data_IF_817230092345
#
_entry.id   IF_817230092345
#
_cell.length_a   1.000
_cell.length_b   1.000
_cell.length_c   1.000
_cell.angle_alpha   90.00
_cell.angle_beta   90.00
_cell.angle_gamma   90.00
#
_symmetry.space_group_name_H-M   'P 1'
#
loop_
_entity.id
_entity.type
_entity.pdbx_description
1 polymer ?
#
# COMPACT_ATOMS: atom_id res chain seq x y z
N UNK A 1 -21.22 33.32 -30.58
CA UNK A 1 -21.56 31.91 -30.14
C UNK A 1 -23.02 31.29 -30.45
N UNK A 2 -23.32 30.64 -31.27
CA UNK A 2 -24.74 30.03 -30.65
C UNK A 2 -25.15 29.41 -29.76
N UNK A 3 -26.21 29.39 -29.88
CA UNK A 3 -26.88 28.60 -28.38
C UNK A 3 -26.25 26.87 -28.48
N UNK A 4 -26.70 26.99 -29.22
CA UNK A 4 -25.81 25.42 -30.00
C UNK A 4 -24.81 25.04 -29.86
N UNK A 5 -23.59 26.07 -30.01
CA UNK A 5 -22.04 26.05 -29.99
C UNK A 5 -21.71 26.27 -28.67
N UNK A 6 -22.70 27.13 -27.62
CA UNK A 6 -22.16 27.14 -26.02
C UNK A 6 -22.86 25.79 -25.62
N UNK A 7 -23.76 25.09 -26.29
CA UNK A 7 -24.23 23.48 -25.54
C UNK A 7 -23.07 22.71 -26.04
N UNK A 8 -22.43 22.54 -27.33
CA UNK A 8 -21.81 21.76 -27.43
C UNK A 8 -20.26 21.81 -27.21
N UNK A 9 -19.86 23.11 -26.71
CA UNK A 9 -18.84 23.01 -25.93
C UNK A 9 -18.82 22.94 -24.49
N UNK A 10 -19.96 23.36 -24.19
CA UNK A 10 -20.12 23.15 -22.29
C UNK A 10 -19.99 21.37 -22.35
N UNK A 11 -20.90 20.62 -23.11
CA UNK A 11 -20.59 19.17 -23.20
C UNK A 11 -19.50 18.52 -23.48
N UNK A 12 -18.83 18.86 -24.17
CA UNK A 12 -17.21 18.50 -24.30
C UNK A 12 -16.62 18.63 -22.88
N UNK A 13 -16.53 19.75 -22.48
CA UNK A 13 -15.65 19.85 -21.13
C UNK A 13 -16.39 19.35 -20.34
N UNK A 14 -17.38 19.09 -20.17
CA UNK A 14 -18.24 18.03 -18.68
C UNK A 14 -17.63 16.92 -18.81
N UNK A 15 -18.05 16.10 -20.51
CA UNK A 15 -17.60 15.09 -20.95
C UNK A 15 -15.91 14.90 -20.59
N UNK A 16 -14.92 15.68 -20.56
CA UNK A 16 -13.57 15.75 -20.39
C UNK A 16 -13.28 15.63 -18.95
N UNK A 17 -14.14 16.51 -18.10
CA UNK A 17 -13.98 16.44 -16.88
C UNK A 17 -14.81 14.88 -16.02
N UNK A 18 -15.55 14.61 -16.86
CA UNK A 18 -16.58 13.39 -15.94
C UNK A 18 -15.61 12.00 -16.51
N UNK A 19 -14.64 11.98 -17.47
CA UNK A 19 -13.83 11.20 -18.37
C UNK A 19 -12.41 11.31 -17.36
N UNK A 20 -11.80 11.83 -16.77
CA UNK A 20 -10.67 12.60 -15.52
C UNK A 20 -11.60 11.78 -14.66
N UNK A 21 -12.25 12.10 -13.92
CA UNK A 21 -13.09 11.53 -12.68
C UNK A 21 -13.23 10.48 -12.35
N UNK A 22 -14.08 9.76 -14.20
CA UNK A 22 -13.90 8.44 -14.11
C UNK A 22 -12.44 7.21 -13.64
N UNK A 23 -11.17 8.42 -14.09
CA UNK A 23 -10.02 7.22 -14.57
C UNK A 23 -9.80 7.87 -12.63
N UNK A 24 -9.62 8.50 -12.12
CA UNK A 24 -8.90 9.05 -10.35
C UNK A 24 -10.12 7.91 -9.65
N UNK A 25 -11.35 7.85 -10.19
CA UNK A 25 -12.16 7.10 -9.12
C UNK A 25 -11.76 5.08 -9.28
N UNK A 26 -11.19 5.05 -10.42
CA UNK A 26 -10.50 4.16 -10.98
C UNK A 26 -9.59 3.15 -10.05
N UNK A 27 -8.60 3.96 -10.18
CA UNK A 27 -7.57 3.97 -9.28
C UNK A 27 -8.10 4.08 -7.73
N UNK A 28 -8.29 5.18 -7.31
CA UNK A 28 -8.96 5.45 -5.66
C UNK A 28 -9.62 3.83 -5.38
N UNK A 29 -10.80 3.46 -6.14
CA UNK A 29 -11.27 2.16 -5.33
C UNK A 29 -10.09 0.90 -5.69
N UNK A 30 -9.19 0.57 -6.65
CA UNK A 30 -8.10 0.47 -6.87
C UNK A 30 -7.49 -0.33 -5.34
N UNK A 31 -6.80 1.17 -4.87
CA UNK A 31 -6.05 1.37 -3.62
C UNK A 31 -6.93 1.13 -2.80
N UNK A 32 -8.37 1.21 -2.65
CA UNK A 32 -9.07 0.19 -1.47
C UNK A 32 -9.94 -0.69 -1.57
N UNK A 33 -9.92 -1.43 -2.53
CA UNK A 33 -9.81 -2.58 -2.56
C UNK A 33 -9.27 -3.95 -3.39
N UNK A 34 -7.98 -3.26 -3.64
CA UNK A 34 -7.25 -4.30 -4.60
C UNK A 34 -6.03 -5.20 -2.97
N UNK A 35 -5.13 -6.09 -3.50
CA UNK A 35 -4.63 -6.33 -2.95
C UNK A 35 -3.09 -6.18 -3.58
N UNK A 36 -2.34 -5.69 -1.96
CA UNK A 36 -1.05 -5.69 -1.73
C UNK A 36 -0.31 -6.48 -2.04
N UNK A 37 1.18 -6.06 -3.06
CA UNK A 37 1.89 -6.86 -3.10
C UNK A 37 3.43 -5.76 -3.36
N UNK A 38 4.01 -6.91 -2.81
CA UNK A 38 5.66 -5.87 -2.79
C UNK A 38 6.27 -6.87 -4.13
N UNK A 39 6.63 -5.87 -4.86
CA UNK A 39 7.29 -6.35 -6.68
C UNK A 39 8.91 -5.92 -6.19
N UNK A 40 9.69 -6.91 -6.73
CA UNK A 40 11.53 -6.92 -6.78
C UNK A 40 11.55 -6.11 -8.21
N UNK A 41 12.03 -4.34 -8.17
CA UNK A 41 12.36 -4.15 -9.41
C UNK A 41 13.74 -4.60 -10.07
N UNK A 42 13.94 -4.60 -11.35
CA UNK A 42 14.91 -5.17 -11.94
C UNK A 42 15.74 -3.56 -12.17
N UNK A 43 17.06 -3.96 -12.10
CA UNK A 43 18.47 -2.88 -12.34
C UNK A 43 17.79 -1.45 -13.05
N UNK A 44 17.28 -0.44 -12.12
CA UNK A 44 16.68 0.64 -12.92
C UNK A 44 18.06 0.96 -13.88
N UNK A 45 17.77 1.96 -14.92
CA UNK A 45 17.96 2.60 -16.13
C UNK A 45 18.10 4.14 -15.76
N UNK A 46 18.94 5.02 -15.06
CA UNK A 46 18.77 6.47 -14.68
C UNK A 46 19.25 7.38 -15.58
N UNK A 47 17.98 8.11 -16.37
CA UNK A 47 17.83 9.70 -16.43
C UNK A 47 16.93 10.15 -17.53
N UNK A 48 16.38 11.61 -16.91
CA UNK A 48 16.32 12.67 -17.66
C UNK A 48 16.28 13.82 -17.30
N UNK A 49 17.36 14.76 -17.64
CA UNK A 49 17.90 16.04 -16.48
C UNK A 49 17.02 17.02 -16.94
N UNK A 50 15.82 16.92 -17.98
CA UNK A 50 15.22 18.17 -18.48
C UNK A 50 13.76 18.36 -18.41
N UNK A 51 12.62 17.02 -17.21
CA UNK A 51 11.44 17.24 -17.42
C UNK A 51 11.07 16.96 -15.54
N UNK A 52 12.06 17.34 -15.10
CA UNK A 52 11.19 16.92 -13.10
C UNK A 52 11.99 15.59 -12.99
N UNK A 53 12.47 14.83 -11.20
CA UNK A 53 12.80 13.70 -11.21
C UNK A 53 11.72 12.47 -11.39
N UNK A 54 11.72 12.08 -11.62
CA UNK A 54 10.96 10.49 -12.06
C UNK A 54 12.39 9.64 -12.10
N UNK A 55 12.16 8.20 -11.07
CA UNK A 55 12.46 6.48 -11.51
C UNK A 55 11.84 5.78 -12.56
N UNK A 56 12.16 5.63 -13.67
CA UNK A 56 12.02 4.48 -14.59
C UNK A 56 12.24 3.64 -13.54
N UNK A 57 10.92 2.27 -13.51
CA UNK A 57 10.61 1.50 -12.87
C UNK A 57 10.53 0.08 -13.90
N UNK A 58 11.73 -1.09 -13.95
CA UNK A 58 11.47 -2.44 -14.53
C UNK A 58 10.95 -2.80 -13.20
N UNK A 59 10.53 -4.42 -13.49
CA UNK A 59 10.26 -5.58 -12.73
C UNK A 59 11.06 -6.60 -13.06
N UNK A 60 11.17 -7.44 -12.48
CA UNK A 60 11.95 -8.63 -12.61
C UNK A 60 10.69 -9.81 -13.82
N UNK A 61 8.97 -9.80 -12.85
CA UNK A 61 8.25 -9.95 -13.54
C UNK A 61 8.03 -9.54 -14.62
N UNK A 62 8.57 -8.40 -15.48
CA UNK A 62 8.23 -8.10 -17.06
C UNK A 62 9.13 -8.42 -18.06
N UNK A 63 9.88 -9.48 -17.83
CA UNK A 63 10.29 -10.00 -18.40
C UNK A 63 9.28 -11.73 -19.29
N UNK A 64 9.35 -11.38 -20.30
CA UNK A 64 9.14 -12.66 -20.73
C UNK A 64 9.48 -14.20 -20.64
N UNK A 65 9.01 -15.37 -20.27
CA UNK A 65 9.53 -16.49 -20.88
C UNK A 65 9.85 -16.93 -21.89
N UNK A 66 9.96 -17.96 -22.54
CA UNK A 66 10.18 -18.14 -24.02
C UNK A 66 8.79 -18.59 -24.43
N UNK A 67 8.11 -19.30 -23.70
CA UNK A 67 6.97 -19.62 -23.99
C UNK A 67 5.70 -18.73 -24.50
N UNK A 68 6.05 -17.86 -23.85
CA UNK A 68 5.02 -16.36 -23.67
C UNK A 68 6.07 -14.99 -25.26
N UNK A 69 7.03 -15.53 -25.46
CA UNK A 69 7.79 -14.63 -26.26
C UNK A 69 6.91 -14.52 -27.48
N UNK A 70 6.50 -15.29 -27.89
CA UNK A 70 5.93 -15.37 -29.40
C UNK A 70 4.94 -13.97 -29.48
N UNK A 71 4.46 -13.39 -27.95
CA UNK A 71 3.70 -11.79 -28.11
C UNK A 71 4.54 -10.69 -28.43
N UNK A 72 4.06 -10.15 -29.22
CA UNK A 72 3.98 -8.72 -30.13
C UNK A 72 3.13 -7.32 -29.27
N UNK A 73 4.74 -6.59 -29.95
CA UNK A 73 4.00 -5.50 -29.16
C UNK A 73 2.74 -5.19 -29.39
N UNK A 74 2.04 -4.41 -28.43
CA UNK A 74 0.81 -4.42 -27.76
C UNK A 74 -0.05 -5.39 -27.74
N UNK A 75 0.61 -6.52 -26.95
CA UNK A 75 -0.26 -7.79 -26.92
C UNK A 75 -0.51 -7.51 -24.95
N UNK A 76 -1.56 -7.74 -24.60
CA UNK A 76 -1.82 -7.70 -23.02
C UNK A 76 -1.75 -9.25 -22.44
N UNK A 77 -0.89 -9.18 -21.50
CA UNK A 77 -0.40 -10.71 -21.07
C UNK A 77 -0.42 -10.27 -19.62
N UNK A 78 -1.39 -11.24 -19.13
CA UNK A 78 -1.64 -11.89 -17.67
C UNK A 78 -0.89 -12.28 -16.83
N UNK A 79 -0.06 -11.63 -15.52
CA UNK A 79 0.80 -12.23 -15.11
C UNK A 79 0.19 -12.96 -13.55
N UNK A 80 0.41 -13.65 -13.58
CA UNK A 80 -0.39 -14.68 -12.13
C UNK A 80 1.04 -14.28 -10.93
N UNK A 81 0.36 -13.74 -10.04
CA UNK A 81 1.28 -13.41 -8.53
C UNK A 81 1.59 -14.44 -7.62
N UNK A 82 2.65 -15.11 -7.09
CA UNK A 82 2.18 -15.93 -6.22
C UNK A 82 3.41 -15.41 -5.04
N UNK A 83 2.78 -15.30 -3.77
CA UNK A 83 4.24 -15.19 -2.94
C UNK A 83 5.23 -15.64 -3.00
N UNK A 84 6.32 -14.84 -2.63
CA UNK A 84 7.77 -15.94 -2.87
C UNK A 84 8.46 -15.36 -1.38
N UNK A 85 10.00 -15.69 -0.98
CA UNK A 85 10.51 -15.36 -0.37
C UNK A 85 10.36 -13.88 0.00
N UNK A 86 10.71 -13.70 2.11
CA UNK A 86 10.51 -12.82 2.54
C UNK A 86 9.62 -11.49 1.81
N UNK A 87 8.10 -12.24 1.49
CA UNK A 87 7.22 -11.40 0.85
C UNK A 87 6.99 -10.70 -0.27
N UNK A 88 8.10 -11.27 -0.87
CA UNK A 88 8.26 -10.78 -2.39
C UNK A 88 7.52 -11.63 -2.71
N UNK A 89 6.26 -10.97 -4.41
CA UNK A 89 5.51 -11.73 -5.45
C UNK A 89 6.55 -11.77 -6.27
N UNK A 90 6.48 -12.80 -6.95
CA UNK A 90 6.82 -13.31 -7.90
C UNK A 90 6.16 -13.83 -8.98
N UNK A 91 6.45 -14.04 -10.03
CA UNK A 91 5.76 -14.40 -11.21
C UNK A 91 5.35 -16.12 -11.22
N UNK A 92 4.03 -16.19 -11.78
CA UNK A 92 4.06 -17.81 -11.90
C UNK A 92 3.37 -18.38 -12.78
N UNK A 93 2.58 -17.71 -14.12
CA UNK A 93 2.01 -18.03 -14.83
C UNK A 93 1.82 -16.72 -15.84
N UNK A 94 2.11 -17.09 -16.91
CA UNK A 94 1.77 -15.90 -18.42
C UNK A 94 1.20 -16.31 -19.00
N UNK A 95 -0.54 -15.40 -19.14
CA UNK A 95 -1.68 -15.74 -19.92
C UNK A 95 -1.97 -14.70 -21.16
N UNK A 96 -2.72 -14.88 -21.84
CA UNK A 96 -2.85 -14.15 -22.93
C UNK A 96 -4.55 -13.78 -22.57
N UNK A 97 -5.11 -14.67 -22.03
CA UNK A 97 -6.60 -14.50 -21.11
C UNK A 97 -6.43 -14.22 -19.84
N UNK A 98 -6.81 -13.36 -19.20
CA UNK A 98 -7.54 -12.96 -18.07
C UNK A 98 -8.12 -14.38 -17.49
N UNK A 99 -7.06 -14.28 -16.21
CA UNK A 99 -7.15 -15.57 -15.50
C UNK A 99 -9.01 -15.75 -14.63
N UNK A 100 -8.90 -16.76 -14.08
CA UNK A 100 -10.06 -17.00 -13.27
C UNK A 100 -10.12 -15.76 -11.52
N UNK A 101 -10.93 -15.32 -10.84
CA UNK A 101 -11.47 -14.38 -9.88
C UNK A 101 -10.41 -14.91 -8.43
N UNK A 102 -9.93 -16.18 -8.40
CA UNK A 102 -9.45 -15.97 -7.32
C UNK A 102 -7.94 -16.27 -7.30
N UNK A 103 -7.21 -16.50 -8.39
CA UNK A 103 -5.69 -15.68 -8.11
C UNK A 103 -5.26 -14.34 -8.45
N UNK A 104 -4.21 -13.99 -7.83
CA UNK A 104 -3.87 -12.58 -8.05
C UNK A 104 -3.24 -12.64 -9.61
N UNK A 105 -3.31 -11.45 -10.03
CA UNK A 105 -2.65 -11.38 -11.06
C UNK A 105 -2.37 -9.84 -11.83
N UNK A 106 -1.26 -9.71 -12.35
CA UNK A 106 -0.76 -8.33 -13.17
C UNK A 106 -1.16 -8.55 -14.47
N UNK A 107 -1.83 -6.99 -14.95
CA UNK A 107 -1.72 -7.49 -16.14
C UNK A 107 -1.02 -6.45 -16.60
N UNK A 108 -0.28 -6.60 -18.08
CA UNK A 108 0.79 -5.86 -18.74
C UNK A 108 0.52 -5.96 -20.16
N UNK A 109 1.51 -5.10 -21.01
CA UNK A 109 1.03 -4.70 -21.98
C UNK A 109 2.32 -5.43 -22.57
N UNK A 110 2.97 -5.62 -24.02
CA UNK A 110 4.01 -5.94 -24.03
C UNK A 110 4.67 -4.34 -25.44
N UNK A 111 5.77 -4.47 -24.65
CA UNK A 111 6.39 -2.82 -25.55
C UNK A 111 7.35 -2.94 -26.56
N UNK A 112 7.85 -1.56 -26.84
CA UNK A 112 8.74 -2.31 -28.23
C UNK A 112 10.11 -2.43 -27.91
N UNK A 113 10.59 -2.95 -26.78
CA UNK A 113 11.76 -3.51 -26.13
C UNK A 113 11.07 -5.27 -26.18
N UNK A 114 10.13 -5.59 -25.91
CA UNK A 114 9.66 -7.18 -25.99
C UNK A 114 9.35 -7.39 -24.18
N UNK A 115 9.28 -6.06 -23.63
CA UNK A 115 9.06 -6.80 -21.97
C UNK A 115 7.57 -6.05 -21.45
N UNK A 116 6.91 -6.71 -20.65
CA UNK A 116 5.63 -6.20 -20.22
C UNK A 116 6.06 -4.64 -18.97
N UNK A 117 5.01 -3.44 -19.71
CA UNK A 117 4.69 -2.52 -19.14
C UNK A 117 3.56 -2.59 -18.12
N UNK A 118 3.82 -2.40 -17.02
CA UNK A 118 2.62 -2.24 -16.23
C UNK A 118 1.74 -1.15 -15.66
N UNK A 119 2.28 0.26 -16.65
CA UNK A 119 1.27 1.20 -16.29
C UNK A 119 1.84 1.85 -14.99
N UNK A 120 2.65 1.36 -13.78
CA UNK A 120 3.28 1.28 -12.79
C UNK A 120 5.03 1.47 -12.94
N UNK A 121 5.19 2.09 -14.08
CA UNK A 121 6.74 1.92 -14.53
C UNK A 121 7.48 2.57 -14.17
N UNK A 122 6.70 3.66 -13.27
CA UNK A 122 7.08 5.46 -13.60
C UNK A 122 6.76 6.01 -12.00
N UNK A 123 8.03 6.00 -11.25
CA UNK A 123 8.11 6.86 -9.81
C UNK A 123 8.16 8.45 -9.75
N UNK A 124 7.54 8.86 -9.30
CA UNK A 124 7.73 10.48 -9.28
C UNK A 124 8.29 11.05 -7.72
N UNK A 125 9.33 11.84 -8.17
CA UNK A 125 10.02 12.08 -6.61
C UNK A 125 10.71 13.58 -6.66
N UNK A 126 10.54 13.93 -5.53
CA UNK A 126 10.90 15.11 -5.16
C UNK A 126 12.46 15.60 -5.83
N UNK A 127 12.54 16.76 -6.26
CA UNK A 127 13.50 17.02 -6.63
C UNK A 127 14.96 17.07 -5.92
N UNK A 128 15.64 16.75 -6.36
CA UNK A 128 17.48 16.02 -5.30
C UNK A 128 16.81 14.69 -4.77
N UNK A 129 16.06 14.01 -4.45
CA UNK A 129 16.03 12.79 -4.25
C UNK A 129 15.62 11.68 -4.69
N UNK A 130 15.76 11.64 -6.47
CA UNK A 130 16.31 10.44 -6.96
C UNK A 130 17.07 9.94 -7.14
N UNK A 131 18.61 10.55 -6.37
CA UNK A 131 20.05 9.64 -5.98
C UNK A 131 19.78 8.60 -4.86
N UNK A 132 18.61 8.99 -4.25
CA UNK A 132 18.04 8.13 -3.08
C UNK A 132 17.93 6.59 -3.94
N UNK A 133 17.32 6.58 -4.52
CA UNK A 133 16.74 5.62 -5.22
C UNK A 133 17.85 4.99 -6.40
N UNK A 134 18.67 5.61 -6.60
CA UNK A 134 19.82 5.51 -7.89
C UNK A 134 20.89 4.80 -6.74
N UNK A 135 21.56 5.25 -5.62
CA UNK A 135 22.22 4.63 -5.03
C UNK A 135 22.18 3.30 -3.78
N UNK A 136 20.77 2.78 -3.85
CA UNK A 136 20.11 1.67 -3.29
C UNK A 136 20.61 0.28 -3.60
N UNK A 137 20.70 -0.60 -3.29
CA UNK A 137 21.17 -2.08 -3.75
C UNK A 137 20.04 -2.87 -3.86
N UNK A 138 18.81 -2.31 -2.96
CA UNK A 138 17.33 -2.93 -3.21
C UNK A 138 16.32 -2.46 -3.13
N UNK A 139 15.72 -1.85 -4.27
CA UNK A 139 14.54 -1.63 -4.80
C UNK A 139 13.58 -2.48 -4.72
N UNK A 140 12.12 -2.59 -4.54
CA UNK A 140 11.39 -2.98 -4.72
C UNK A 140 9.84 -1.52 -4.46
N UNK A 141 9.05 -2.45 -5.55
CA UNK A 141 7.41 -1.56 -5.16
C UNK A 141 6.89 -1.78 -4.28
N UNK A 142 5.78 -1.33 -3.45
CA UNK A 142 4.49 -1.91 -2.93
C UNK A 142 3.42 -1.65 -3.74
N UNK A 143 2.80 -2.46 -4.52
CA UNK A 143 2.13 -2.27 -5.80
C UNK A 143 0.34 -2.92 -4.82
N UNK A 144 -0.64 -2.11 -5.45
CA UNK A 144 -2.02 -2.68 -5.23
C UNK A 144 -2.92 -3.11 -6.83
N UNK A 145 -3.10 -4.31 -6.74
CA UNK A 145 -3.17 -4.94 -7.98
C UNK A 145 -4.79 -5.22 -7.88
N UNK A 146 -5.81 -4.78 -8.54
CA UNK A 146 -7.08 -4.71 -8.21
C UNK A 146 -7.57 -6.21 -9.17
N UNK A 147 -8.98 -6.72 -8.69
CA UNK A 147 -9.08 -8.02 -9.80
C UNK A 147 -9.00 -8.11 -11.15
N UNK A 148 -9.38 -6.67 -11.63
CA UNK A 148 -8.87 -6.87 -13.21
C UNK A 148 -7.68 -6.81 -13.78
N UNK A 149 -6.72 -7.01 -12.41
CA UNK A 149 -5.32 -7.27 -12.90
C UNK A 149 -4.67 -5.72 -13.03
N UNK A 150 -5.32 -4.49 -12.46
CA UNK A 150 -5.00 -3.13 -12.85
C UNK A 150 -4.10 -2.74 -11.82
N UNK A 151 -3.14 -2.34 -11.96
CA UNK A 151 -1.93 -2.00 -10.98
C UNK A 151 -1.88 -0.52 -10.64
N UNK A 152 -1.65 -0.51 -9.56
CA UNK A 152 -1.48 1.20 -8.97
C UNK A 152 -0.30 1.44 -8.08
N UNK A 153 0.78 1.92 -8.16
CA UNK A 153 2.05 2.21 -7.99
C UNK A 153 1.73 2.82 -6.27
N UNK A 154 2.22 2.47 -4.93
CA UNK A 154 1.60 2.91 -4.09
C UNK A 154 3.17 3.60 -3.19
N UNK A 155 4.06 2.80 -3.23
CA UNK A 155 5.58 3.54 -2.91
C UNK A 155 6.48 2.29 -3.14
N UNK A 156 7.95 3.06 -3.33
CA UNK A 156 9.16 2.11 -3.34
C UNK A 156 9.18 1.76 -1.75
N UNK A 157 10.00 0.87 -1.76
CA UNK A 157 10.91 0.05 -0.33
C UNK A 157 12.24 0.04 -0.75
N UNK A 158 12.80 1.22 -0.65
CA UNK A 158 13.93 0.98 -0.96
C UNK A 158 14.73 0.65 0.28
N UNK A 159 16.30 -0.14 0.23
CA UNK A 159 16.94 -0.90 0.98
C UNK A 159 16.33 -1.35 2.48
N UNK A 160 14.88 -1.79 2.13
CA UNK A 160 14.27 -2.36 3.12
C UNK A 160 13.52 -1.21 4.00
N UNK A 161 13.28 0.37 3.61
CA UNK A 161 12.76 0.93 3.93
C UNK A 161 11.75 1.69 3.26
N UNK A 162 10.42 2.21 3.67
CA UNK A 162 9.80 2.81 2.70
C UNK A 162 10.45 4.06 2.20
N UNK A 163 10.43 4.71 1.08
CA UNK A 163 10.93 5.99 0.27
C UNK A 163 10.66 7.21 1.12
N UNK A 164 11.60 7.70 2.08
CA UNK A 164 11.12 8.63 1.81
C UNK A 164 12.21 9.96 1.67
N UNK A 165 11.43 11.04 1.25
CA UNK A 165 12.69 12.21 0.74
C UNK A 165 13.45 12.41 1.44
N UNK A 166 13.37 12.40 2.67
CA UNK A 166 13.94 13.13 3.32
C UNK A 166 15.27 12.53 4.50
N UNK A 167 15.07 11.22 3.99
CA UNK A 167 15.91 10.35 4.05
C UNK A 167 17.78 10.59 3.74
N UNK A 168 18.42 10.60 4.10
CA UNK A 168 19.78 11.04 3.54
C UNK A 168 20.07 9.88 2.58
N UNK A 169 20.86 9.58 1.71
CA UNK A 169 21.47 8.77 1.10
C UNK A 169 22.59 8.57 1.69
N UNK A 170 22.22 6.98 2.11
CA UNK A 170 23.09 5.77 3.00
C UNK A 170 24.30 6.62 3.58
N UNK A 171 24.83 7.48 4.45
CA UNK A 171 26.20 7.34 4.81
C UNK A 171 25.81 6.34 6.29
N UNK A 172 26.55 5.10 6.22
CA UNK A 172 26.61 4.22 7.16
C UNK A 172 26.71 4.35 8.50
N UNK A 173 26.26 5.72 9.57
CA UNK A 173 26.16 6.25 10.90
C UNK A 173 24.87 6.13 11.44
N UNK A 174 23.52 5.73 10.44
CA UNK A 174 22.27 6.19 10.82
C UNK A 174 21.06 4.69 11.30
N UNK A 175 21.61 3.30 10.45
CA UNK A 175 21.15 2.36 11.28
C UNK A 175 21.13 2.39 12.57
N UNK A 176 21.58 2.63 13.74
CA UNK A 176 21.95 2.86 15.18
C UNK A 176 21.23 3.86 15.61
N UNK A 177 20.24 5.29 14.82
CA UNK A 177 19.75 6.26 15.68
C UNK A 177 18.53 5.69 15.27
N UNK A 178 17.72 5.03 15.11
CA UNK A 178 16.32 4.73 14.86
C UNK A 178 15.71 4.03 15.89
N UNK A 179 16.30 3.53 16.52
CA UNK A 179 15.93 3.27 18.22
C UNK A 179 15.75 4.36 19.27
N UNK A 180 15.46 5.46 18.51
CA UNK A 180 15.08 6.62 19.52
C UNK A 180 13.66 6.69 18.93
N UNK A 181 12.74 6.73 19.66
CA UNK A 181 10.90 7.54 19.74
C UNK A 181 11.37 8.41 18.78
N UNK A 182 10.85 8.38 18.22
CA UNK A 182 11.15 9.99 17.10
C UNK A 182 9.69 10.72 18.27
N UNK A 183 10.19 11.83 18.29
CA UNK A 183 8.97 12.75 19.34
C UNK A 183 8.01 13.10 18.12
N UNK A 184 7.15 12.79 18.70
CA UNK A 184 5.61 13.00 17.24
C UNK A 184 5.96 14.29 16.53
N UNK A 185 5.74 14.57 15.73
CA UNK A 185 6.30 15.53 14.90
C UNK A 185 5.20 16.68 15.19
N UNK A 186 6.06 17.84 15.79
CA UNK A 186 5.46 18.98 16.34
C UNK A 186 4.26 19.58 15.84
N UNK A 187 2.86 19.92 16.47
CA UNK A 187 2.27 20.26 15.66
C UNK A 187 2.17 21.37 14.96
N UNK A 188 2.89 21.50 13.32
CA UNK A 188 3.10 22.56 12.49
C UNK A 188 1.62 23.15 12.69
N UNK A 189 0.99 24.37 13.42
CA UNK A 189 -0.17 24.94 12.81
C UNK A 189 0.16 25.76 11.68
N UNK A 190 -0.72 25.39 10.58
CA UNK A 190 -0.71 25.58 9.22
C UNK A 190 -1.86 26.87 9.35
N UNK A 191 -1.46 27.88 8.34
CA UNK A 191 -2.02 29.02 7.94
C UNK A 191 -3.14 28.60 7.46
N UNK A 192 -4.28 29.47 7.71
CA UNK A 192 -6.02 29.18 6.84
C UNK A 192 -5.65 28.73 5.48
N UNK A 193 -6.23 27.96 4.89
CA UNK A 193 -6.04 27.88 3.21
C UNK A 193 -5.31 27.51 2.21
N UNK A 194 -4.25 26.65 2.79
CA UNK A 194 -3.27 25.47 2.28
C UNK A 194 -3.76 23.97 2.30
N UNK A 195 -4.38 23.69 1.58
CA UNK A 195 -4.44 22.09 1.79
C UNK A 195 -3.16 21.44 1.21
N UNK A 196 -2.40 20.43 2.59
CA UNK A 196 -1.46 19.62 1.74
C UNK A 196 -1.90 19.03 0.05
N UNK A 197 -1.14 19.15 -1.00
CA UNK A 197 -1.62 18.09 -1.75
C UNK A 197 -1.27 16.41 -1.41
N UNK A 198 -2.31 15.55 -0.96
CA UNK A 198 -2.52 14.70 -0.47
C UNK A 198 -2.17 13.34 -1.54
N UNK A 199 -0.92 13.16 -0.98
CA UNK A 199 -0.35 12.23 -2.12
C UNK A 199 -0.06 11.06 -1.26
N UNK A 200 -1.15 10.48 -0.84
CA UNK A 200 -1.00 9.08 -0.16
C UNK A 200 -1.17 9.35 1.24
N UNK A 201 -2.22 8.89 2.30
CA UNK A 201 -2.32 7.89 3.30
C UNK A 201 -1.31 7.92 4.36
N UNK A 202 -1.62 8.78 5.31
CA UNK A 202 -0.08 8.76 6.74
C UNK A 202 0.28 7.40 6.66
N UNK A 203 1.49 6.78 6.70
CA UNK A 203 2.16 5.94 6.98
C UNK A 203 3.05 5.95 8.23
N UNK A 204 2.96 4.95 9.45
CA UNK A 204 3.53 4.53 10.45
C UNK A 204 5.06 3.89 10.28
N UNK A 205 5.93 4.53 10.43
CA UNK A 205 7.52 3.48 10.01
C UNK A 205 7.83 3.47 11.81
N UNK A 206 8.03 2.31 12.10
CA UNK A 206 8.77 1.94 13.62
C UNK A 206 8.92 0.47 13.34
N UNK A 207 10.47 0.95 14.17
CA UNK A 207 10.94 -1.14 14.61
C UNK A 207 9.35 -1.95 15.77
N UNK A 208 9.74 -1.24 16.50
CA UNK A 208 9.14 -1.75 17.77
C UNK A 208 7.94 -1.27 18.49
N UNK A 209 7.27 0.40 17.73
CA UNK A 209 6.12 0.82 18.51
C UNK A 209 5.25 1.55 17.28
N UNK A 210 4.10 1.29 17.93
CA UNK A 210 2.94 2.16 16.51
C UNK A 210 2.08 3.24 17.51
N UNK A 211 2.41 4.42 17.53
CA UNK A 211 0.78 5.39 17.77
C UNK A 211 -0.51 5.37 16.76
N UNK A 212 -1.07 4.30 16.20
CA UNK A 212 -2.53 4.40 16.06
C UNK A 212 -3.54 4.94 16.35
N UNK A 213 -4.29 6.00 15.64
CA UNK A 213 -5.47 6.03 15.75
C UNK A 213 -6.98 6.34 14.49
N UNK A 214 -8.08 6.69 14.78
CA UNK A 214 -9.01 6.46 14.51
C UNK A 214 -8.78 8.27 13.64
N UNK A 215 -9.99 8.04 12.55
CA UNK A 215 -10.17 9.52 11.72
C UNK A 215 -11.56 10.38 12.35
N UNK A 216 -10.99 10.58 13.37
CA UNK A 216 -12.32 11.22 14.51
C UNK A 216 -13.53 9.81 14.20
N UNK A 217 -14.76 11.12 13.88
CA UNK A 217 -16.23 9.60 13.78
C UNK A 217 -16.08 8.93 12.88
N UNK A 218 -14.98 9.06 11.42
CA UNK A 218 -14.89 8.28 10.44
C UNK A 218 -14.53 7.11 10.58
N UNK A 219 -15.28 6.02 10.55
CA UNK A 219 -15.33 4.23 10.46
C UNK A 219 -13.89 4.09 9.61
N UNK A 220 -12.72 4.81 9.61
CA UNK A 220 -11.37 4.63 9.52
C UNK A 220 -9.90 4.88 10.27
N UNK A 221 -9.37 3.97 10.05
CA UNK A 221 -7.97 4.08 10.69
C UNK A 221 -7.31 5.58 10.21
N UNK A 222 -6.65 6.51 11.11
CA UNK A 222 -5.47 7.49 10.56
C UNK A 222 -4.74 7.14 9.17
N UNK A 223 -3.95 6.15 9.59
CA UNK A 223 -2.89 5.58 8.97
C UNK A 223 -3.97 3.96 7.97
N UNK A 224 -2.77 4.20 7.01
CA UNK A 224 -2.94 2.83 6.17
C UNK A 224 -2.05 1.97 5.88
N UNK A 225 -1.04 2.58 6.72
CA UNK A 225 0.29 1.54 6.74
C UNK A 225 1.35 1.12 7.67
N UNK A 226 1.50 0.41 8.26
CA UNK A 226 2.48 0.25 9.18
C UNK A 226 3.48 -0.45 9.16
N UNK A 227 4.75 -0.25 8.79
CA UNK A 227 5.90 -0.50 8.62
C UNK A 227 7.13 -1.43 10.13
N UNK A 228 7.59 -2.76 9.90
CA UNK A 228 8.07 -3.11 11.07
C UNK A 228 8.99 -3.97 10.73
N UNK A 229 9.98 -4.51 11.41
CA UNK A 229 11.23 -5.64 10.90
C UNK A 229 10.91 -6.69 11.76
N UNK A 230 11.71 -8.05 11.49
CA UNK A 230 11.08 -9.48 11.55
C UNK A 230 11.60 -9.49 13.23
N UNK A 231 10.70 -10.19 13.68
CA UNK A 231 11.67 -10.92 15.11
C UNK A 231 12.05 -9.86 16.31
N UNK A 232 10.96 -8.57 16.07
CA UNK A 232 11.38 -7.26 16.90
C UNK A 232 10.04 -7.63 17.67
N UNK A 233 9.81 -7.33 19.45
CA UNK A 233 8.78 -7.30 20.23
C UNK A 233 7.56 -5.84 19.52
N UNK A 234 6.88 -6.10 19.24
CA UNK A 234 6.35 -4.71 18.55
C UNK A 234 4.95 -4.63 19.29
N UNK A 235 4.90 -2.69 19.77
CA UNK A 235 3.87 -2.18 20.87
C UNK A 235 2.89 -1.84 19.95
N UNK A 236 1.95 -1.62 20.00
CA UNK A 236 0.63 -0.81 19.41
C UNK A 236 -0.12 -0.05 20.73
N UNK A 237 0.30 0.64 20.39
CA UNK A 237 -0.60 1.74 20.61
C UNK A 237 -1.95 2.74 20.16
N UNK A 238 -2.98 1.71 20.51
CA UNK A 238 -4.38 2.16 20.07
C UNK A 238 -5.15 3.55 20.47
N UNK A 239 -5.30 4.68 20.11
CA UNK A 239 -6.17 5.49 20.75
C UNK A 239 -7.45 5.37 19.74
N UNK A 240 -8.61 5.68 20.72
CA UNK A 240 -9.76 5.91 19.78
C UNK A 240 -10.26 7.19 20.10
N UNK A 241 -9.92 8.52 19.08
CA UNK A 241 -10.28 9.91 19.08
C UNK A 241 -11.86 9.97 18.44
N UNK A 242 -12.67 8.78 18.32
CA UNK A 242 -14.04 9.06 18.27
C UNK A 242 -15.01 9.36 19.31
N UNK A 243 -15.71 10.11 19.67
CA UNK A 243 -16.64 10.44 20.08
C UNK A 243 -17.71 9.80 20.36
N UNK A 244 -18.56 8.88 19.61
CA UNK A 244 -18.96 8.20 19.19
C UNK A 244 -19.26 6.39 19.47
N UNK A 245 -18.18 6.35 18.88
CA UNK A 245 -17.57 4.73 18.31
C UNK A 245 -16.34 3.99 18.45
N UNK A 246 -16.76 3.00 19.02
CA UNK A 246 -16.06 1.85 19.70
C UNK A 246 -15.41 1.04 18.80
N UNK A 247 -13.84 0.76 18.87
CA UNK A 247 -13.00 0.34 18.12
C UNK A 247 -12.33 -0.87 18.53
N UNK A 248 -11.83 -1.80 17.82
CA UNK A 248 -10.54 -2.52 18.10
C UNK A 248 -9.73 -2.40 16.97
N UNK A 249 -8.33 -2.94 17.16
CA UNK A 249 -7.33 -3.16 16.69
C UNK A 249 -7.11 -4.30 16.14
N UNK A 250 -6.86 -5.23 14.90
CA UNK A 250 -6.97 -6.53 15.23
C UNK A 250 -5.54 -6.82 14.00
N UNK A 251 -4.75 -7.61 13.93
CA UNK A 251 -3.97 -7.80 12.85
C UNK A 251 -3.85 -9.21 13.01
N UNK A 252 -4.16 -9.74 11.47
CA UNK A 252 -4.47 -10.55 10.64
C UNK A 252 -3.59 -10.77 9.68
N UNK A 253 -3.84 -12.63 9.10
CA UNK A 253 -3.01 -12.48 7.86
C UNK A 253 -3.38 -12.18 6.94
N UNK A 254 -2.29 -11.59 6.08
CA UNK A 254 -2.98 -11.27 4.47
C UNK A 254 -4.06 -12.04 3.66
N UNK A 255 -5.15 -11.29 3.24
CA UNK A 255 -6.74 -11.10 3.07
C UNK A 255 -7.62 -11.84 3.61
N UNK A 256 -7.22 -11.89 4.87
CA UNK A 256 -8.05 -12.63 5.80
C UNK A 256 -9.24 -12.03 6.41
N UNK A 257 -8.89 -9.99 6.51
CA UNK A 257 -9.54 -9.86 6.99
C UNK A 257 -10.84 -9.57 6.91
N UNK A 258 -11.67 -9.69 6.42
CA UNK A 258 -13.41 -9.88 6.21
C UNK A 258 -13.83 -10.90 6.59
N UNK A 259 -13.03 -12.16 6.70
CA UNK A 259 -13.75 -13.75 7.03
C UNK A 259 -13.12 -13.61 8.73
N UNK A 260 -12.44 -12.87 8.94
CA UNK A 260 -12.19 -12.78 10.74
C UNK A 260 -12.99 -11.83 10.97
N UNK A 261 -13.24 -10.95 10.40
CA UNK A 261 -14.50 -10.25 10.73
C UNK A 261 -15.72 -10.41 10.76
N UNK A 262 -16.61 -11.25 9.88
CA UNK A 262 -17.43 -11.55 9.96
C UNK A 262 -17.56 -13.21 10.76
N UNK A 263 -16.47 -13.72 11.26
CA UNK A 263 -16.49 -14.29 12.36
C UNK A 263 -16.42 -13.95 13.82
N UNK A 264 -16.03 -12.27 13.74
CA UNK A 264 -15.79 -12.08 15.24
C UNK A 264 -17.63 -11.47 15.32
N UNK A 265 -18.17 -11.00 14.30
CA UNK A 265 -19.61 -11.22 14.66
C UNK A 265 -20.47 -12.46 15.55
N UNK A 266 -19.81 -13.60 15.07
CA UNK A 266 -20.61 -14.83 15.92
C UNK A 266 -19.75 -14.67 17.39
N UNK A 267 -18.35 -14.53 17.56
CA UNK A 267 -17.98 -14.18 18.60
C UNK A 267 -17.88 -13.43 19.93
N UNK A 268 -18.66 -12.35 19.05
CA UNK A 268 -19.44 -11.39 20.39
C UNK A 268 -18.72 -10.64 21.12
N UNK A 269 -19.32 -9.42 21.58
CA UNK A 269 -19.07 -8.66 22.40
C UNK A 269 -17.76 -9.11 24.07
N UNK A 270 -17.99 -9.94 24.33
CA UNK A 270 -17.30 -10.84 25.19
C UNK A 270 -16.03 -11.20 25.08
N UNK A 271 -15.85 -11.26 23.57
CA UNK A 271 -14.58 -11.98 22.98
C UNK A 271 -14.14 -10.06 22.13
N UNK A 272 -14.55 -9.49 22.53
CA UNK A 272 -14.27 -7.96 21.62
C UNK A 272 -14.06 -7.98 20.14
N UNK A 273 -15.43 -8.49 20.25
CA UNK A 273 -15.86 -8.82 18.84
C UNK A 273 -14.44 -9.97 17.59
N UNK A 274 -13.44 -10.48 17.97
CA UNK A 274 -12.64 -11.45 17.59
C UNK A 274 -12.89 -12.56 17.83
N UNK A 275 -12.49 -13.94 16.84
CA UNK A 275 -12.91 -14.79 17.42
C UNK A 275 -12.08 -15.55 17.87
N UNK A 276 -11.89 -16.68 18.77
CA UNK A 276 -11.17 -16.81 19.97
C UNK A 276 -10.46 -17.84 19.26
N UNK A 277 -8.95 -18.40 19.39
CA UNK A 277 -8.61 -19.10 18.56
C UNK A 277 -8.22 -18.98 17.73
N UNK A 278 -8.49 -18.32 16.89
CA UNK A 278 -8.37 -18.16 14.50
C UNK A 278 -6.97 -17.65 14.58
N UNK A 279 -6.29 -18.92 14.06
CA UNK A 279 -5.16 -18.81 13.51
C UNK A 279 -4.68 -17.72 12.47
N UNK A 280 -5.84 -17.36 11.89
CA UNK A 280 -5.75 -16.09 10.79
C UNK A 280 -5.33 -14.84 11.72
N UNK A 281 -5.30 -14.96 13.29
CA UNK A 281 -5.53 -13.45 14.01
C UNK A 281 -3.90 -13.40 14.74
N UNK A 282 -3.64 -12.62 14.68
CA UNK A 282 -1.75 -12.53 15.25
C UNK A 282 -1.98 -11.77 16.24
N UNK A 283 -2.74 -10.71 16.56
CA UNK A 283 -2.97 -10.15 17.54
C UNK A 283 -3.60 -9.19 17.79
N UNK A 284 -4.59 -8.56 18.93
CA UNK A 284 -5.47 -7.67 19.22
C UNK A 284 -5.58 -7.05 20.32
N UNK A 285 -5.46 -5.86 20.02
CA UNK A 285 -6.29 -4.92 21.34
C UNK A 285 -7.96 -5.21 21.94
N UNK A 286 -7.89 -5.12 23.49
CA UNK A 286 -9.48 -5.16 23.74
C UNK A 286 -10.71 -4.58 22.80
N UNK A 287 -11.30 -4.24 22.94
CA UNK A 287 -12.52 -3.17 22.42
C UNK A 287 -12.48 -2.14 23.23
N UNK A 288 -12.38 -0.90 22.36
CA UNK A 288 -11.75 0.65 23.58
C UNK A 288 -12.89 1.35 23.00
N UNK A 289 -13.54 2.22 23.47
CA UNK A 289 -14.64 2.85 23.81
C UNK A 289 -14.15 4.45 23.37
N UNK A 290 -15.38 5.49 22.96
CA UNK A 290 -14.78 6.83 22.54
C UNK A 290 -14.03 7.59 23.55
N UNK A 291 -13.13 8.17 23.13
CA UNK A 291 -11.50 8.71 23.81
C UNK A 291 -11.23 8.19 24.79
N UNK A 292 -11.04 6.53 24.50
CA UNK A 292 -9.84 5.53 25.51
C UNK A 292 -8.97 5.16 24.35
N UNK A 293 -8.11 4.69 25.10
CA UNK A 293 -6.96 3.79 24.38
C UNK A 293 -6.68 2.71 25.14
N UNK A 294 -6.18 1.88 24.31
CA UNK A 294 -5.75 0.16 23.99
C UNK A 294 -4.12 0.19 23.95
N UNK A 295 -3.70 -0.71 24.58
CA UNK A 295 -2.49 -1.57 23.74
C UNK A 295 -2.63 -2.92 23.56
N UNK A 296 -1.62 -3.38 22.52
CA UNK A 296 -1.26 -5.02 22.31
C UNK A 296 0.29 -5.13 21.69
N UNK A 297 1.03 -6.04 22.51
CA UNK A 297 2.15 -6.53 22.60
C UNK A 297 2.31 -7.96 22.06
N UNK A 298 2.91 -8.36 20.75
CA UNK A 298 3.46 -9.33 20.08
C UNK A 298 4.75 -9.15 19.28
N UNK A 299 5.23 -10.49 19.15
CA UNK A 299 6.47 -10.50 18.43
C UNK A 299 6.13 -10.41 16.63
N UNK A 300 7.12 -9.50 16.05
CA UNK A 300 6.69 -9.17 14.60
C UNK A 300 6.92 -10.67 13.79
N UNK A 301 5.57 -11.06 12.50
CA UNK A 301 5.91 -12.49 12.15
C UNK A 301 6.66 -11.80 11.06
N UNK A 302 6.90 -13.07 10.69
CA UNK A 302 8.45 -13.52 9.18
C UNK A 302 7.70 -12.47 8.46
N UNK A 303 8.97 -11.71 7.79
CA UNK A 303 8.97 -10.48 6.46
C UNK A 303 7.45 -10.94 5.30
N UNK A 304 6.93 -10.03 5.20
CA UNK A 304 5.60 -10.53 4.57
C UNK A 304 4.16 -9.18 4.62
N UNK A 305 3.48 -9.21 3.70
CA UNK A 305 2.40 -8.47 3.87
C UNK A 305 1.18 -9.25 4.98
N UNK A 306 1.05 -8.02 5.83
CA UNK A 306 -0.33 -8.60 6.68
C UNK A 306 -1.52 -7.87 6.71
N UNK A 307 -1.93 -7.54 7.39
CA UNK A 307 -3.21 -6.26 7.43
C UNK A 307 -3.63 -6.19 9.06
N UNK A 308 -4.11 -5.32 8.95
CA UNK A 308 -4.81 -4.45 10.45
C UNK A 308 -6.47 -3.81 10.01
N UNK A 309 -7.47 -4.69 11.16
CA UNK A 309 -8.67 -4.65 10.67
C UNK A 309 -9.18 -4.17 12.07
N UNK A 310 -10.57 -3.16 11.83
CA UNK A 310 -11.50 -3.22 12.89
C UNK A 310 -12.63 -4.34 12.76
N UNK A 311 -12.51 -5.20 13.65
CA UNK A 311 -13.72 -6.05 13.82
C UNK A 311 -15.00 -5.87 13.86
N UNK A 312 -15.00 -4.64 14.87
CA UNK A 312 -16.15 -4.13 15.40
C UNK A 312 -17.18 -4.49 13.99
N UNK A 313 -18.44 -4.61 14.49
CA UNK A 313 -19.35 -4.90 13.49
C UNK A 313 -19.97 -4.25 12.49
N UNK A 314 -19.66 -4.06 11.27
CA UNK A 314 -19.59 -3.27 10.24
C UNK A 314 -18.71 -2.14 9.96
N UNK A 315 -17.56 -2.53 10.93
CA UNK A 315 -16.30 -1.36 10.75
C UNK A 315 -15.24 -1.69 9.54
N UNK A 316 -15.22 -3.33 9.31
CA UNK A 316 -14.21 -3.65 8.24
C UNK A 316 -13.99 -3.30 7.02
N UNK A 317 -15.04 -2.88 6.59
CA UNK A 317 -15.14 -2.42 4.94
C UNK A 317 -14.60 -1.39 4.93
N UNK A 318 -14.45 -0.36 5.30
CA UNK A 318 -13.31 0.61 5.67
C UNK A 318 -12.06 0.79 6.49
N UNK A 319 -12.65 0.68 7.46
CA UNK A 319 -11.20 0.85 8.71
C UNK A 319 -10.55 -0.82 8.43
N UNK A 320 -9.20 -0.56 7.72
CA UNK A 320 -8.12 -1.63 7.82
C UNK A 320 -7.47 -0.82 7.11
N UNK A 321 -6.27 -1.27 7.41
CA UNK A 321 -4.83 -1.33 6.16
C UNK A 321 -3.81 -2.11 6.30
N UNK A 322 -2.79 -1.91 5.76
CA UNK A 322 -1.43 -2.99 5.76
C UNK A 322 -1.16 -3.14 6.51
N UNK A 323 -0.04 -4.24 7.61
CA UNK A 323 0.88 -4.03 7.96
C UNK A 323 1.75 -4.89 7.24
N UNK A 324 3.49 -4.65 7.28
CA UNK A 324 3.93 -4.84 6.95
C UNK A 324 5.36 -5.11 7.30
N UNK A 325 5.89 -6.21 7.28
CA UNK A 325 6.95 -6.62 7.68
C UNK A 325 8.37 -6.56 6.37
N UNK A 326 9.48 -6.04 6.57
CA UNK A 326 9.96 -5.81 6.03
C UNK A 326 11.38 -6.43 6.05
N UNK A 327 12.06 -7.41 5.12
CA UNK A 327 13.10 -7.95 5.36
C UNK A 327 14.36 -7.17 5.70
N UNK A 328 15.18 -7.58 6.82
CA UNK A 328 16.36 -6.57 7.17
C UNK A 328 17.31 -6.56 5.85
N UNK A 329 17.87 -5.73 5.21
CA UNK A 329 18.57 -5.11 3.98
C UNK A 329 19.74 -5.85 4.57
N UNK A 330 19.98 -6.66 3.28
CA UNK A 330 21.77 -7.62 3.46
C UNK A 330 22.63 -6.59 2.81
#
# INVERSE_FOLDING_TARGET
MSRTLKIAFWATVIGQIILLLAFIAVKENTLRSGTSVLLQTAPIDPRSVLQGEFAILDYEIAELPDYARPAIQGDSIYVELREGPEGVWVAGQYLERKPDSDVIFIKGTVNSRGRLGFGIDTFFVPEGSGQIIERSRDVKALVVVSSSGTAVLEDLIVDGFPFDPRRPPDDRTGQDKISQPQQPPERVDLPPGQSRPMSGMDRLVGVDTFEVDVNGDVLEFRHDFMFALPDVEITVTFNNSSSVNSHNLVIVLSRTKDAVAAEGITAGPANDWVPPSDNRVIAHTSLVGPGETGEVRFPAPQPGVYQFVCTFPGHNSTMFGDFIVLDRAQ
#
